data_IF_241421476551
#
_entry.id   IF_241421476551
#
_cell.length_a   1.000
_cell.length_b   1.000
_cell.length_c   1.000
_cell.angle_alpha   90.00
_cell.angle_beta   90.00
_cell.angle_gamma   90.00
#
_symmetry.space_group_name_H-M   'P 1'
#
loop_
_entity.id
_entity.type
_entity.pdbx_description
1 polymer ?
#
# COMPACT_ATOMS: atom_id res chain seq x y z
N UNK A 1 4.30 -2.57 -11.49
CA UNK A 1 5.36 -1.92 -10.97
C UNK A 1 6.49 -3.06 -10.38
N UNK A 2 7.65 -3.26 -10.89
CA UNK A 2 8.11 -4.29 -10.09
C UNK A 2 9.22 -3.11 -9.53
N UNK A 3 9.37 -3.63 -8.11
CA UNK A 3 10.84 -2.88 -7.46
C UNK A 3 12.00 -4.24 -7.24
N UNK A 4 13.43 -3.52 -7.03
CA UNK A 4 14.11 -4.44 -6.24
C UNK A 4 14.47 -5.00 -5.52
N UNK A 5 13.64 -4.45 -3.98
CA UNK A 5 13.73 -4.47 -2.54
C UNK A 5 12.32 -5.32 -2.31
N UNK A 6 11.29 -5.22 -3.36
CA UNK A 6 10.19 -6.24 -2.92
C UNK A 6 9.49 -5.14 -1.52
N UNK A 7 9.85 -4.09 -1.12
CA UNK A 7 9.13 -3.50 -0.51
C UNK A 7 7.64 -2.45 -0.60
N UNK A 8 6.79 -2.60 0.00
CA UNK A 8 5.54 -1.70 -0.36
C UNK A 8 5.88 -0.28 -0.30
N UNK A 9 5.75 0.51 -1.28
CA UNK A 9 5.79 1.65 -0.99
C UNK A 9 4.53 3.06 -0.54
N UNK A 10 4.84 3.61 0.56
CA UNK A 10 4.08 4.24 1.41
C UNK A 10 3.15 5.28 0.45
N UNK A 11 3.58 5.88 -0.89
CA UNK A 11 2.81 6.66 -1.98
C UNK A 11 2.28 5.98 -2.33
N UNK A 12 2.82 5.23 -2.85
CA UNK A 12 2.24 3.81 -3.95
C UNK A 12 0.78 3.31 -3.01
N UNK A 13 0.68 3.30 -2.01
CA UNK A 13 -0.71 2.34 -1.03
C UNK A 13 -1.65 3.76 -1.31
N UNK A 14 -1.11 5.55 -1.35
CA UNK A 14 -1.69 5.99 -0.97
C UNK A 14 -2.22 6.74 -2.06
N UNK A 15 -1.67 6.43 -3.22
CA UNK A 15 -1.88 6.48 -4.53
C UNK A 15 -3.65 5.76 -5.19
N UNK A 16 -3.04 4.13 -5.01
CA UNK A 16 -3.81 3.02 -4.80
C UNK A 16 -5.24 3.67 -4.19
N UNK A 17 -5.12 4.01 -3.40
CA UNK A 17 -6.08 4.16 -2.53
C UNK A 17 -7.20 5.62 -2.98
N UNK A 18 -6.49 6.48 -3.54
CA UNK A 18 -7.21 7.65 -4.58
C UNK A 18 -7.74 7.42 -5.68
N UNK A 19 -6.86 6.44 -6.27
CA UNK A 19 -7.60 5.98 -7.48
C UNK A 19 -9.40 5.35 -7.43
N UNK A 20 -8.98 4.14 -6.52
CA UNK A 20 -10.04 3.49 -6.20
C UNK A 20 -11.04 4.52 -5.25
N UNK A 21 -10.72 5.45 -4.96
CA UNK A 21 -11.51 6.25 -4.28
C UNK A 21 -12.64 6.86 -5.01
N UNK A 22 -11.94 7.40 -6.49
CA UNK A 22 -12.25 8.11 -7.33
C UNK A 22 -13.55 7.41 -8.54
N UNK A 23 -13.57 5.84 -8.13
CA UNK A 23 -14.88 4.70 -8.58
C UNK A 23 -15.42 4.26 -8.44
N UNK A 24 -14.82 3.75 -7.43
CA UNK A 24 -15.41 2.49 -6.30
C UNK A 24 -16.35 2.74 -5.71
N UNK A 25 -17.61 2.02 -5.77
CA UNK A 25 -18.72 2.51 -4.83
C UNK A 25 -18.65 1.95 -3.40
N UNK A 26 -17.85 1.00 -3.10
CA UNK A 26 -17.09 0.63 -1.67
C UNK A 26 -15.95 1.28 -1.04
N UNK A 27 -15.22 1.89 -2.31
CA UNK A 27 -13.82 2.66 -1.50
C UNK A 27 -14.53 3.74 -0.97
N UNK A 28 -15.08 4.76 -2.32
CA UNK A 28 -15.70 5.97 -2.26
C UNK A 28 -16.18 6.46 -0.96
N UNK A 29 -17.09 6.19 -0.29
CA UNK A 29 -17.79 6.22 0.83
C UNK A 29 -16.90 6.14 1.96
N UNK A 30 -15.63 5.57 2.11
CA UNK A 30 -14.99 5.22 3.22
C UNK A 30 -13.54 5.57 3.03
N UNK A 31 -13.32 6.15 2.06
CA UNK A 31 -11.80 6.81 2.15
C UNK A 31 -11.04 7.35 3.21
N UNK A 32 -11.95 8.22 3.80
CA UNK A 32 -11.09 9.07 5.18
C UNK A 32 -11.17 7.96 6.09
N UNK A 33 -11.96 6.79 6.29
CA UNK A 33 -11.86 5.86 7.65
C UNK A 33 -10.86 4.66 7.19
N UNK A 34 -10.64 4.41 5.79
CA UNK A 34 -9.18 3.62 5.80
C UNK A 34 -8.00 3.99 6.21
N UNK A 35 -8.00 3.18 7.31
CA UNK A 35 -6.17 2.93 8.08
C UNK A 35 -5.10 2.30 6.99
N UNK A 36 -4.55 3.36 5.76
CA UNK A 36 -3.59 2.41 4.79
C UNK A 36 -2.63 1.78 5.83
N UNK A 37 -1.91 2.02 7.08
CA UNK A 37 -1.16 1.07 8.19
C UNK A 37 -1.45 0.10 7.91
N UNK A 38 -2.96 -0.83 8.44
CA UNK A 38 -3.33 -1.88 8.71
C UNK A 38 -3.25 -2.73 7.39
N UNK A 39 -3.73 -2.23 5.82
CA UNK A 39 -3.87 -2.94 4.72
C UNK A 39 -2.16 -3.45 4.22
N UNK A 40 -1.30 -3.34 4.42
CA UNK A 40 -0.29 -3.89 4.27
C UNK A 40 0.89 -3.87 5.31
N UNK A 41 2.13 -4.15 5.07
CA UNK A 41 3.41 -4.53 6.15
C UNK A 41 4.52 -4.46 4.99
N UNK A 42 5.31 -4.09 6.13
CA UNK A 42 7.07 -4.44 5.23
C UNK A 42 7.51 -5.15 6.05
N UNK A 43 7.16 -5.62 7.54
CA UNK A 43 7.80 -6.00 8.50
C UNK A 43 8.71 -7.47 7.80
N UNK A 44 7.86 -8.02 7.21
CA UNK A 44 8.76 -9.28 6.23
C UNK A 44 9.98 -9.23 5.61
N UNK A 45 9.65 -8.20 4.73
CA UNK A 45 10.75 -7.74 3.88
C UNK A 45 12.01 -7.19 4.67
N UNK A 46 11.66 -6.51 5.41
CA UNK A 46 12.45 -5.77 6.58
C UNK A 46 13.19 -6.95 7.17
N UNK A 47 12.65 -7.90 7.58
CA UNK A 47 13.18 -8.74 8.36
C UNK A 47 14.20 -9.87 7.18
N UNK A 48 14.10 -9.87 5.72
CA UNK A 48 14.87 -10.44 4.93
C UNK A 48 16.56 -9.64 5.03
N UNK A 49 17.44 -10.51 5.21
CA UNK A 49 18.85 -9.97 5.82
C UNK A 49 19.14 -9.83 3.75
N UNK A 50 19.35 -8.62 3.44
CA UNK A 50 19.75 -8.29 2.20
C UNK A 50 20.52 -9.37 1.38
N UNK A 51 20.03 -9.76 0.00
CA UNK A 51 20.47 -11.04 -0.63
C UNK A 51 21.33 -9.54 -1.50
N UNK A 52 22.96 -10.21 -1.49
CA UNK A 52 23.99 -9.36 -2.24
C UNK A 52 22.99 -9.61 -3.49
#
# INVERSE_FOLDING_TARGET
>A
MFNTDGRMDADGARNVLDVLASFSTNVQPRKDSIDLSKTYTTQFVDAVPNQP
#
